data_IF_127553166043
#
_entry.id   IF_127553166043
#
_cell.length_a   1.000
_cell.length_b   1.000
_cell.length_c   1.000
_cell.angle_alpha   90.00
_cell.angle_beta   90.00
_cell.angle_gamma   90.00
#
_symmetry.space_group_name_H-M   'P 1'
#
loop_
_entity.id
_entity.type
_entity.pdbx_description
1 polymer ?
#
# COMPACT_ATOMS: atom_id res chain seq x y z
N UNK A 1 56.91 -65.00 0.76
CA UNK A 1 56.13 -64.31 1.79
C UNK A 1 55.61 -63.08 0.91
N UNK A 2 54.48 -62.53 0.53
CA UNK A 2 54.13 -61.49 -0.50
C UNK A 2 53.28 -60.81 0.87
N UNK A 3 52.93 -59.59 0.68
CA UNK A 3 53.35 -58.80 1.90
C UNK A 3 51.61 -57.79 1.04
N UNK A 4 50.82 -58.22 1.05
CA UNK A 4 49.42 -57.22 0.39
C UNK A 4 49.16 -56.01 1.23
N UNK A 5 49.36 -54.78 0.47
CA UNK A 5 49.10 -53.56 1.46
C UNK A 5 47.79 -52.80 0.85
N UNK A 6 47.01 -53.21 1.55
CA UNK A 6 45.95 -52.73 1.43
C UNK A 6 45.66 -50.84 1.86
N UNK A 7 45.25 -50.18 0.67
CA UNK A 7 45.09 -49.03 0.57
C UNK A 7 43.83 -48.23 0.89
N UNK A 8 43.36 -48.35 2.04
CA UNK A 8 42.49 -47.42 2.59
C UNK A 8 42.31 -45.88 1.81
N UNK A 9 41.29 -46.29 0.65
CA UNK A 9 40.99 -44.86 0.17
C UNK A 9 39.46 -43.96 1.20
N UNK A 10 40.12 -43.60 1.87
CA UNK A 10 38.82 -42.56 2.37
C UNK A 10 38.47 -40.97 1.64
N UNK A 11 37.42 -41.65 1.13
CA UNK A 11 36.72 -40.76 0.02
C UNK A 11 35.72 -39.65 1.12
N UNK A 12 36.52 -38.22 1.06
CA UNK A 12 36.16 -37.29 1.86
C UNK A 12 34.71 -36.81 1.13
N UNK A 13 33.25 -37.09 1.49
CA UNK A 13 32.31 -36.45 1.05
C UNK A 13 32.18 -35.18 1.48
N UNK A 14 32.65 -33.89 1.13
CA UNK A 14 32.88 -32.58 0.97
C UNK A 14 31.06 -32.27 0.70
N UNK A 15 29.94 -32.18 1.97
CA UNK A 15 29.00 -31.88 1.56
C UNK A 15 28.81 -30.10 1.34
N UNK A 16 28.99 -29.39 0.94
CA UNK A 16 28.51 -28.00 -0.01
C UNK A 16 27.39 -27.76 0.94
N UNK A 17 26.98 -26.93 1.80
CA UNK A 17 25.58 -26.41 1.89
C UNK A 17 25.04 -25.82 0.71
N UNK A 18 23.95 -26.28 0.17
CA UNK A 18 23.42 -26.04 -1.02
C UNK A 18 22.54 -24.64 -0.12
N UNK A 19 22.86 -23.42 -0.41
CA UNK A 19 22.16 -22.42 0.48
C UNK A 19 21.06 -22.31 -0.74
N UNK A 20 20.09 -22.50 -0.52
CA UNK A 20 18.83 -22.31 -1.09
C UNK A 20 18.54 -20.28 -0.80
N UNK A 21 18.83 -19.49 -1.96
CA UNK A 21 18.50 -18.51 -1.77
C UNK A 21 16.82 -18.45 -2.00
N UNK A 22 16.22 -18.20 -1.19
CA UNK A 22 14.80 -18.29 -1.08
C UNK A 22 14.47 -17.32 -2.34
N UNK A 23 13.61 -17.25 -3.42
CA UNK A 23 13.38 -16.15 -4.31
C UNK A 23 12.24 -15.53 -4.13
N UNK A 24 12.86 -14.07 -3.63
CA UNK A 24 11.90 -13.02 -2.78
C UNK A 24 10.93 -13.29 -4.15
N UNK A 25 9.76 -13.28 -3.96
CA UNK A 25 8.51 -12.75 -5.43
C UNK A 25 7.73 -11.72 -4.53
N UNK A 26 8.15 -10.81 -6.18
CA UNK A 26 7.80 -9.16 -5.88
C UNK A 26 6.49 -9.83 -7.04
N UNK A 27 5.32 -8.39 -6.35
CA UNK A 27 4.05 -8.79 -6.87
C UNK A 27 3.91 -6.72 -7.30
N UNK A 28 4.20 -6.64 -8.94
CA UNK A 28 3.48 -5.61 -9.34
C UNK A 28 2.34 -5.05 -8.96
N UNK A 29 1.63 -3.51 -8.68
CA UNK A 29 0.36 -3.39 -9.02
C UNK A 29 -0.19 -3.43 -10.20
N UNK A 30 -1.50 -4.28 -10.31
CA UNK A 30 -2.42 -3.99 -11.60
C UNK A 30 -2.99 -2.18 -11.55
N UNK A 31 -2.47 -1.31 -12.21
CA UNK A 31 -2.84 0.19 -12.40
C UNK A 31 -4.80 0.25 -12.79
N UNK A 32 -4.73 -1.13 -13.89
CA UNK A 32 -6.02 -0.66 -14.26
C UNK A 32 -6.99 -1.44 -13.67
N UNK A 33 -6.82 -2.16 -12.56
CA UNK A 33 -7.38 -2.72 -11.47
C UNK A 33 -7.26 -2.33 -10.37
N UNK A 34 -6.70 -1.37 -10.09
CA UNK A 34 -6.60 -0.52 -8.31
C UNK A 34 -7.21 0.84 -8.75
N UNK A 35 -7.58 1.83 -7.50
CA UNK A 35 -8.15 2.64 -7.21
C UNK A 35 -7.53 3.05 -5.66
N UNK A 36 -7.62 4.24 -5.66
CA UNK A 36 -7.30 5.09 -4.90
C UNK A 36 -8.07 6.22 -4.12
N UNK A 37 -9.01 6.01 -3.58
CA UNK A 37 -10.17 6.85 -3.47
C UNK A 37 -10.13 7.63 -2.01
N UNK A 38 -11.15 8.50 -1.39
CA UNK A 38 -10.91 9.16 -0.85
C UNK A 38 -12.72 9.70 -0.75
N UNK A 39 -13.17 9.79 1.04
CA UNK A 39 -14.08 9.98 1.23
C UNK A 39 -14.36 11.31 2.52
N UNK A 40 -14.86 12.36 2.69
CA UNK A 40 -14.77 13.46 3.34
C UNK A 40 -16.36 13.85 3.41
N UNK A 41 -16.99 14.20 5.12
CA UNK A 41 -17.75 14.54 5.33
C UNK A 41 -17.86 16.23 4.66
N UNK A 42 -19.42 17.24 4.33
CA UNK A 42 -19.41 18.17 3.94
C UNK A 42 -20.50 18.66 4.38
N UNK A 43 -19.94 19.67 5.29
CA UNK A 43 -21.18 20.16 6.20
C UNK A 43 -22.41 19.60 7.04
N UNK A 44 -21.52 19.00 7.44
CA UNK A 44 -22.39 17.55 8.35
C UNK A 44 -23.47 17.09 7.20
N UNK A 45 -23.56 17.03 6.11
CA UNK A 45 -25.28 16.67 5.53
C UNK A 45 -24.78 16.16 4.29
N UNK A 46 -23.69 15.74 3.60
CA UNK A 46 -23.22 15.13 2.68
C UNK A 46 -21.52 14.65 2.93
N UNK A 47 -21.41 13.53 1.24
CA UNK A 47 -19.80 13.16 1.28
C UNK A 47 -19.39 14.08 0.21
N UNK A 48 -18.34 14.30 0.53
CA UNK A 48 -17.66 14.38 -1.03
C UNK A 48 -16.59 13.31 -1.30
N UNK A 49 -16.77 12.53 -2.54
CA UNK A 49 -15.47 11.10 -2.79
C UNK A 49 -15.08 12.29 -4.26
N UNK A 50 -13.51 11.18 -4.39
CA UNK A 50 -12.68 11.99 -5.12
C UNK A 50 -11.52 10.63 -4.92
N UNK A 51 -10.64 10.53 -6.35
CA UNK A 51 -10.00 9.18 -5.99
C UNK A 51 -8.25 10.21 -6.99
N UNK A 52 -7.37 9.60 -7.00
CA UNK A 52 -6.26 10.22 -7.40
C UNK A 52 -5.99 9.15 -8.91
N UNK A 53 -5.83 9.66 -9.99
CA UNK A 53 -5.59 8.96 -11.33
C UNK A 53 -4.21 8.67 -11.30
N UNK A 54 -3.06 8.98 -10.95
CA UNK A 54 -1.95 8.60 -10.71
C UNK A 54 -1.18 8.17 -9.73
N UNK A 55 -1.07 7.12 -10.04
CA UNK A 55 -0.49 6.06 -8.61
C UNK A 55 0.61 5.14 -8.75
N UNK A 56 1.51 4.40 -8.21
CA UNK A 56 2.45 2.96 -8.18
C UNK A 56 2.63 2.68 -6.87
N UNK A 57 3.32 1.27 -6.66
CA UNK A 57 3.04 0.42 -5.51
C UNK A 57 3.60 -1.00 -6.07
N UNK A 58 4.49 -1.38 -5.45
CA UNK A 58 4.93 -2.99 -5.34
C UNK A 58 4.66 -3.84 -4.10
N UNK A 59 4.50 -4.87 -3.62
CA UNK A 59 4.49 -5.74 -2.60
C UNK A 59 5.61 -6.41 -2.90
N UNK A 60 6.67 -7.17 -1.54
CA UNK A 60 7.64 -8.18 -1.37
C UNK A 60 6.70 -9.04 -0.93
N UNK A 61 6.85 -10.76 -0.94
CA UNK A 61 6.22 -11.30 0.20
C UNK A 61 6.80 -12.82 -0.59
N UNK A 62 7.18 -13.34 0.50
CA UNK A 62 7.73 -14.91 0.07
C UNK A 62 6.84 -16.25 0.66
N UNK A 63 5.84 -15.81 1.94
CA UNK A 63 4.90 -16.18 2.26
C UNK A 63 3.67 -16.30 1.57
N UNK A 64 2.66 -17.34 1.44
CA UNK A 64 1.55 -17.47 0.87
C UNK A 64 0.29 -16.71 1.45
N UNK A 65 0.60 -16.48 2.66
CA UNK A 65 -0.38 -15.62 3.57
C UNK A 65 -0.02 -14.47 3.37
N UNK A 66 0.86 -13.85 2.81
CA UNK A 66 1.16 -12.16 3.01
C UNK A 66 1.76 -11.25 4.24
N UNK A 67 1.81 -12.46 5.29
CA UNK A 67 2.26 -11.85 6.66
C UNK A 67 3.56 -11.62 7.04
N UNK A 68 4.49 -11.45 5.94
CA UNK A 68 5.76 -11.12 5.50
C UNK A 68 5.83 -9.80 4.82
N UNK A 69 4.79 -9.30 3.84
CA UNK A 69 4.60 -8.74 3.13
C UNK A 69 5.48 -7.05 2.85
N UNK A 70 6.25 -6.64 2.40
CA UNK A 70 6.95 -5.46 2.10
C UNK A 70 6.30 -4.37 1.48
N UNK A 71 4.75 -3.64 1.64
CA UNK A 71 4.67 -2.46 0.75
C UNK A 71 5.04 -1.38 0.13
N UNK A 72 5.48 -0.49 -0.63
CA UNK A 72 5.52 0.62 -0.83
C UNK A 72 4.56 0.94 -1.98
N UNK A 73 3.85 2.16 -1.72
CA UNK A 73 3.21 2.79 -2.83
C UNK A 73 3.29 4.56 -2.53
N UNK A 74 3.30 5.08 -4.21
CA UNK A 74 3.19 6.21 -4.34
C UNK A 74 2.33 6.70 -5.00
N UNK A 75 1.34 7.74 -4.04
CA UNK A 75 0.17 8.60 -5.12
C UNK A 75 0.72 9.98 -5.55
N UNK A 76 0.64 10.18 -7.07
CA UNK A 76 1.12 11.38 -7.34
C UNK A 76 -0.71 12.69 -7.12
N UNK A 77 -0.19 13.72 -6.44
CA UNK A 77 -0.89 14.54 -5.55
C UNK A 77 -1.61 15.30 -6.94
N UNK A 78 -1.11 16.14 -7.66
CA UNK A 78 -2.20 17.04 -8.78
C UNK A 78 -3.04 16.09 -9.88
N UNK A 79 -2.75 14.91 -9.58
CA UNK A 79 -4.08 13.94 -9.95
C UNK A 79 -5.50 13.34 -9.36
N UNK A 80 -5.66 14.31 -8.04
CA UNK A 80 -6.56 14.45 -7.41
C UNK A 80 -7.55 14.98 -9.03
N UNK A 81 -8.86 14.12 -8.40
CA UNK A 81 -10.49 14.15 -9.41
C UNK A 81 -11.15 13.98 -8.11
N UNK A 82 -12.17 14.65 -8.28
CA UNK A 82 -13.77 14.53 -7.78
C UNK A 82 -15.00 15.08 -8.51
N UNK A 83 -14.72 14.75 -9.34
CA UNK A 83 -15.36 15.27 -10.95
C UNK A 83 -15.65 16.73 -11.14
N UNK A 84 -15.05 17.65 -10.05
CA UNK A 84 -15.79 19.37 -10.03
C UNK A 84 -14.55 19.79 -10.37
N UNK A 85 -14.04 20.55 -11.24
CA UNK A 85 -12.78 21.08 -11.88
C UNK A 85 -12.70 22.37 -10.51
N UNK A 86 -13.51 23.13 -10.12
CA UNK A 86 -13.13 24.33 -9.38
C UNK A 86 -12.82 23.82 -7.81
N UNK A 87 -13.29 22.79 -7.70
CA UNK A 87 -12.81 22.20 -6.24
C UNK A 87 -11.38 21.16 -6.29
N UNK A 88 -11.27 20.67 -7.55
CA UNK A 88 -10.17 19.88 -8.02
C UNK A 88 -9.10 20.82 -8.12
N UNK A 89 -9.12 21.80 -8.23
CA UNK A 89 -7.86 23.53 -8.72
C UNK A 89 -7.88 23.81 -6.85
N UNK A 90 -8.88 23.66 -5.78
CA UNK A 90 -8.68 23.99 -5.19
C UNK A 90 -7.90 22.91 -4.04
N UNK A 91 -8.45 21.90 -4.07
CA UNK A 91 -7.21 20.93 -3.77
C UNK A 91 -5.95 20.58 -3.69
N UNK A 92 -5.38 21.04 -5.28
CA UNK A 92 -4.08 20.80 -5.60
C UNK A 92 -3.66 22.36 -4.99
N UNK A 93 -4.19 23.32 -4.42
CA UNK A 93 -3.76 24.48 -4.22
C UNK A 93 -3.49 24.66 -2.74
N UNK A 94 -2.20 25.69 -2.10
CA UNK A 94 -1.65 25.61 -0.67
C UNK A 94 -2.40 25.46 0.36
N UNK A 95 -3.59 25.77 -0.02
CA UNK A 95 -4.82 25.55 0.88
C UNK A 95 -4.98 24.45 1.41
N UNK A 96 -4.92 23.22 0.67
CA UNK A 96 -4.87 21.84 0.60
C UNK A 96 -3.59 21.38 0.73
N UNK A 97 -3.63 20.44 -0.26
CA UNK A 97 -2.51 19.38 -0.39
C UNK A 97 -1.21 19.91 -1.25
N UNK A 98 -0.83 21.55 -1.88
CA UNK A 98 -0.35 22.26 -2.34
C UNK A 98 0.63 21.18 -3.08
N UNK A 99 0.27 20.95 -4.29
CA UNK A 99 0.82 20.03 -5.13
C UNK A 99 2.09 20.08 -5.97
N UNK A 100 2.36 21.39 -6.15
CA UNK A 100 3.35 21.94 -6.42
C UNK A 100 4.87 21.77 -5.68
N UNK A 101 4.64 22.41 -4.02
CA UNK A 101 5.41 21.82 -3.43
C UNK A 101 5.27 20.31 -2.86
N UNK A 102 4.57 19.64 -2.98
CA UNK A 102 4.19 18.31 -2.22
C UNK A 102 3.73 17.47 -3.52
N UNK A 103 4.63 17.03 -4.59
CA UNK A 103 3.75 16.68 -5.82
C UNK A 103 3.62 14.82 -5.16
N UNK A 104 4.24 14.26 -4.03
CA UNK A 104 3.74 12.76 -3.75
C UNK A 104 3.14 12.81 -2.54
N UNK A 105 2.08 11.44 -2.57
CA UNK A 105 1.44 11.12 -0.94
C UNK A 105 2.50 9.68 -1.31
N UNK A 106 3.01 9.53 0.36
CA UNK A 106 4.06 7.69 -0.10
C UNK A 106 3.84 6.95 1.56
N UNK A 107 3.18 5.70 0.84
CA UNK A 107 3.47 4.62 2.00
C UNK A 107 4.71 3.89 1.88
N UNK A 108 5.17 3.54 3.32
CA UNK A 108 6.03 2.19 3.34
C UNK A 108 5.67 1.33 4.39
N UNK A 109 5.96 0.03 4.65
CA UNK A 109 5.28 -0.63 5.03
C UNK A 109 6.21 -1.08 6.12
N UNK A 110 5.78 -1.34 7.45
CA UNK A 110 6.64 -2.07 8.47
C UNK A 110 6.40 -3.12 9.19
N UNK A 111 4.77 -3.83 8.98
CA UNK A 111 4.79 -5.06 9.78
C UNK A 111 3.12 -5.29 9.27
N UNK A 112 3.11 -6.21 9.09
CA UNK A 112 1.74 -7.43 8.37
C UNK A 112 1.17 -7.85 9.52
N UNK A 113 0.17 -7.71 10.22
CA UNK A 113 -0.44 -8.45 11.43
C UNK A 113 -1.77 -9.16 10.41
N UNK A 114 -1.76 -10.57 10.55
CA UNK A 114 -2.87 -11.61 10.21
C UNK A 114 -4.13 -11.63 11.67
N UNK A 115 -5.15 -11.12 11.22
CA UNK A 115 -6.35 -10.89 12.56
C UNK A 115 -7.10 -12.28 12.58
N UNK A 116 -7.24 -12.72 11.06
CA UNK A 116 -8.34 -13.99 10.69
C UNK A 116 -8.14 -14.09 9.69
N UNK A 117 -8.77 -15.16 8.89
CA UNK A 117 -9.23 -15.43 7.53
C UNK A 117 -9.29 -14.59 6.54
N UNK A 118 -8.44 -13.99 5.96
CA UNK A 118 -8.79 -12.77 5.02
C UNK A 118 -8.55 -11.04 5.62
N UNK A 119 -8.65 -11.59 6.80
CA UNK A 119 -8.12 -9.76 7.75
C UNK A 119 -6.97 -9.52 8.23
N UNK A 120 -6.46 -8.24 7.80
CA UNK A 120 -5.59 -8.05 8.05
C UNK A 120 -5.48 -6.50 8.67
N UNK A 121 -4.28 -6.06 9.59
CA UNK A 121 -3.75 -5.06 9.68
C UNK A 121 -2.19 -4.41 8.38
N UNK A 122 -1.90 -3.60 8.01
CA UNK A 122 -0.97 -3.16 7.74
C UNK A 122 -0.79 -2.33 7.87
N UNK A 123 0.56 -2.16 8.90
CA UNK A 123 1.01 -1.15 9.98
C UNK A 123 2.12 -0.44 9.22
N UNK A 124 2.50 0.86 8.98
CA UNK A 124 3.25 1.69 7.74
C UNK A 124 3.37 2.81 8.15
N UNK A 125 4.26 3.32 7.54
CA UNK A 125 4.66 5.30 7.62
C UNK A 125 3.72 5.92 6.56
N UNK A 126 2.81 6.27 6.47
CA UNK A 126 2.29 7.58 5.72
C UNK A 126 2.70 8.65 5.60
N UNK A 127 3.15 9.10 4.48
CA UNK A 127 3.39 10.74 4.20
C UNK A 127 2.83 11.03 3.31
N UNK A 128 1.86 12.62 3.97
CA UNK A 128 1.41 13.21 3.01
C UNK A 128 1.67 14.58 3.75
N UNK A 129 2.20 15.63 2.74
CA UNK A 129 2.89 16.94 2.25
C UNK A 129 3.93 16.48 3.24
N UNK A 130 4.25 17.35 4.11
CA UNK A 130 5.93 17.27 4.73
C UNK A 130 6.05 16.21 6.12
N UNK A 131 4.13 15.70 6.13
CA UNK A 131 4.35 14.95 7.74
C UNK A 131 4.18 13.36 7.53
N UNK A 132 5.32 12.74 8.01
CA UNK A 132 5.01 11.47 8.19
C UNK A 132 4.56 10.50 9.65
N UNK A 133 3.90 10.00 9.45
CA UNK A 133 2.81 8.95 10.55
C UNK A 133 2.83 7.64 10.61
N UNK A 134 3.42 6.72 11.84
CA UNK A 134 2.88 5.53 11.66
C UNK A 134 1.42 5.14 12.17
N UNK A 135 0.57 4.51 10.68
CA UNK A 135 -0.73 4.33 10.66
C UNK A 135 -0.59 2.66 10.10
N UNK A 136 -2.41 2.47 10.81
CA UNK A 136 -2.59 1.17 10.78
C UNK A 136 -4.22 1.24 9.45
N UNK A 137 -3.85 0.58 8.39
CA UNK A 137 -4.99 -0.07 7.49
C UNK A 137 -5.19 -1.14 7.65
N UNK A 138 -7.09 -1.20 7.59
CA UNK A 138 -7.83 -2.59 8.04
C UNK A 138 -7.20 -2.88 6.42
N UNK A 139 -7.14 -3.96 6.17
CA UNK A 139 -7.02 -4.96 4.63
C UNK A 139 -7.63 -6.45 4.52
N UNK A 140 -8.50 -5.57 3.87
CA UNK A 140 -9.43 -7.43 3.30
C UNK A 140 -8.94 -8.16 2.83
N UNK A 141 -8.49 -8.80 2.95
CA UNK A 141 -7.78 -9.48 0.85
C UNK A 141 -8.78 -10.66 0.98
N UNK A 142 -8.88 -10.66 -0.62
CA UNK A 142 -10.23 -10.99 -1.43
C UNK A 142 -9.16 -12.31 -2.11
N UNK A 143 -8.30 -12.48 -2.19
CA UNK A 143 -7.90 -14.09 -2.39
C UNK A 143 -6.59 -14.09 -3.30
N UNK A 144 -6.16 -15.41 -4.31
CA UNK A 144 -5.39 -14.91 -5.12
C UNK A 144 -6.18 -16.40 -6.12
N UNK A 145 -5.94 -15.54 -7.22
CA UNK A 145 -6.55 -16.32 -8.92
C UNK A 145 -5.29 -16.00 -9.56
N UNK A 146 -5.55 -17.63 -10.36
CA UNK A 146 -4.62 -17.25 -11.65
C UNK A 146 -5.95 -16.90 -13.25
N UNK A 147 -5.00 -15.75 -13.58
CA UNK A 147 -6.29 -15.46 -14.67
C UNK A 147 -5.92 -16.06 -16.21
N UNK A 148 -6.62 -15.81 -17.30
CA UNK A 148 -6.70 -16.89 -18.44
C UNK A 148 -5.25 -16.78 -18.94
N UNK A 149 -4.65 -15.69 -18.64
CA UNK A 149 -3.28 -15.50 -19.64
C UNK A 149 -2.04 -16.29 -18.59
N UNK A 150 -2.74 -16.96 -17.63
CA UNK A 150 -1.70 -17.40 -16.81
C UNK A 150 -0.47 -16.63 -15.31
N UNK A 151 -1.04 -15.74 -15.68
CA UNK A 151 -0.37 -14.22 -14.64
C UNK A 151 -1.37 -14.94 -13.05
N UNK A 152 -0.66 -14.96 -12.01
CA UNK A 152 -0.78 -15.36 -10.52
C UNK A 152 -1.77 -13.54 -9.94
N UNK A 153 -2.77 -13.69 -9.94
CA UNK A 153 -3.41 -12.15 -9.48
C UNK A 153 -3.74 -12.06 -7.70
N UNK A 154 -3.71 -11.18 -6.80
CA UNK A 154 -3.82 -11.09 -5.40
C UNK A 154 -4.79 -9.85 -5.43
N UNK A 155 -5.44 -9.94 -4.66
CA UNK A 155 -6.43 -8.92 -4.57
C UNK A 155 -6.75 -8.71 -3.36
N UNK A 156 -6.70 -6.93 -2.75
CA UNK A 156 -7.26 -6.27 -1.45
C UNK A 156 -7.68 -5.00 -1.68
N UNK A 157 -8.66 -5.44 -0.29
CA UNK A 157 -8.84 -3.27 -0.28
C UNK A 157 -8.39 -3.04 1.06
N UNK A 158 -7.36 -1.69 1.19
CA UNK A 158 -7.05 -1.32 2.56
C UNK A 158 -7.83 -0.07 2.58
N UNK A 159 -8.85 0.31 4.38
CA UNK A 159 -9.00 1.14 4.66
C UNK A 159 -8.62 1.75 5.74
N UNK A 160 -8.30 3.24 5.94
CA UNK A 160 -7.58 3.93 7.13
C UNK A 160 -8.62 5.09 6.91
N UNK A 161 -8.84 6.33 8.52
CA UNK A 161 -9.43 7.00 8.31
C UNK A 161 -7.88 7.39 9.07
N UNK A 162 -8.08 9.45 8.83
CA UNK A 162 -7.01 10.18 9.27
C UNK A 162 -7.83 11.01 9.44
N UNK A 163 -6.86 11.98 10.57
CA UNK A 163 -6.99 13.62 10.73
C UNK A 163 -6.38 14.33 9.58
N UNK A 164 -6.95 14.79 8.84
CA UNK A 164 -6.25 15.71 7.87
C UNK A 164 -5.14 16.99 8.33
N UNK A 165 -5.66 17.19 9.83
CA UNK A 165 -5.24 17.78 10.15
C UNK A 165 -3.47 17.77 10.81
N UNK A 166 -3.86 16.44 11.22
CA UNK A 166 -2.46 15.65 11.51
C UNK A 166 -1.28 15.85 10.21
N UNK A 167 -1.81 15.84 9.04
CA UNK A 167 -0.61 16.15 7.62
C UNK A 167 -0.95 17.32 7.39
N UNK A 168 -1.00 18.52 8.32
CA UNK A 168 -0.87 20.48 7.97
C UNK A 168 -1.56 20.61 6.78
N UNK A 169 -2.92 19.92 6.44
CA UNK A 169 -4.00 19.77 5.51
C UNK A 169 -4.93 20.96 6.25
N UNK A 170 -4.51 22.19 6.26
CA UNK A 170 -5.51 23.17 7.28
C UNK A 170 -6.48 23.94 6.99
N UNK A 171 -7.18 23.53 5.81
CA UNK A 171 -8.66 24.18 5.50
C UNK A 171 -9.56 24.03 6.80
N UNK A 172 -9.56 25.21 7.48
CA UNK A 172 -10.30 25.44 8.72
C UNK A 172 -11.41 26.36 8.74
N UNK A 173 -11.99 26.66 7.58
CA UNK A 173 -13.18 26.99 7.52
C UNK A 173 -14.62 26.49 8.51
N UNK A 174 -15.20 27.11 9.33
CA UNK A 174 -16.37 26.60 9.81
C UNK A 174 -17.90 27.36 9.41
N UNK A 175 -18.75 27.05 9.46
CA UNK A 175 -20.03 27.53 9.17
C UNK A 175 -20.99 27.22 10.53
N UNK A 176 -22.32 28.48 10.87
CA UNK A 176 -22.94 28.29 11.88
C UNK A 176 -22.95 28.02 13.19
N UNK A 177 -23.04 26.91 13.25
CA UNK A 177 -23.14 26.13 14.79
C UNK A 177 -21.23 25.63 14.79
N UNK A 178 -20.41 26.13 14.76
CA UNK A 178 -19.39 25.31 14.65
C UNK A 178 -18.81 24.16 13.77
N UNK A 179 -19.72 23.84 12.97
CA UNK A 179 -19.76 23.19 12.04
C UNK A 179 -18.45 23.42 11.12
N UNK A 180 -17.75 22.32 10.49
CA UNK A 180 -16.32 22.36 9.71
C UNK A 180 -17.43 22.20 8.20
N UNK A 181 -17.08 23.39 7.53
CA UNK A 181 -17.09 22.77 6.31
C UNK A 181 -16.56 21.85 5.50
N UNK A 182 -15.51 21.48 5.61
CA UNK A 182 -14.88 19.78 5.29
C UNK A 182 -14.46 19.71 6.81
N UNK A 183 -14.96 18.04 6.77
CA UNK A 183 -14.67 17.53 8.09
C UNK A 183 -13.20 17.06 8.40
N UNK A 184 -12.46 17.61 9.56
CA UNK A 184 -11.39 16.66 10.26
C UNK A 184 -11.09 15.19 9.44
N UNK A 185 -11.85 14.55 9.60
CA UNK A 185 -11.49 13.04 8.85
C UNK A 185 -11.75 12.70 7.78
N UNK A 186 -10.79 12.30 7.13
CA UNK A 186 -10.95 11.16 5.67
C UNK A 186 -10.69 10.22 5.82
N UNK A 187 -11.75 9.24 5.09
CA UNK A 187 -11.85 8.06 4.62
C UNK A 187 -11.03 7.73 3.67
N UNK A 188 -9.72 7.11 3.75
CA UNK A 188 -9.26 6.47 2.68
C UNK A 188 -9.35 4.91 1.97
N UNK A 189 -9.70 4.71 0.66
CA UNK A 189 -10.21 2.93 0.52
C UNK A 189 -9.28 3.12 -0.65
N UNK A 190 -8.10 2.05 -0.84
CA UNK A 190 -7.53 1.11 -1.84
C UNK A 190 -8.36 -0.22 -2.45
N UNK A 191 -8.37 -0.12 -3.05
CA UNK A 191 -8.94 -1.29 -4.21
C UNK A 191 -7.67 -2.01 -4.83
N UNK A 192 -7.18 -2.74 -4.64
CA UNK A 192 -5.63 -2.82 -5.58
C UNK A 192 -5.72 -4.55 -6.25
N UNK A 193 -5.37 -4.58 -7.22
CA UNK A 193 -4.71 -5.87 -7.53
C UNK A 193 -3.62 -5.78 -7.60
N UNK A 194 -2.51 -6.88 -7.10
CA UNK A 194 -1.16 -6.93 -7.73
C UNK A 194 -1.31 -8.51 -8.87
N UNK A 195 -0.06 -8.40 -9.51
CA UNK A 195 0.17 -9.28 -10.45
C UNK A 195 1.89 -10.07 -10.24
N UNK A 196 2.13 -11.60 -10.47
CA UNK A 196 3.19 -12.02 -9.96
C UNK A 196 3.52 -12.54 -11.33
N UNK A 197 4.25 -12.52 -12.17
CA UNK A 197 4.88 -12.75 -13.61
C UNK A 197 5.30 -14.37 -12.94
N UNK A 198 5.18 -15.29 -13.79
CA UNK A 198 5.30 -16.70 -13.92
C UNK A 198 7.06 -16.60 -14.09
#
# INVERSE_FOLDING_TARGET
MKKFYLLLMAILFITTPFQVFAQTTTWKMDKAHTSVKFEVEHLTVSFVFGQFMEFDGSAVSDKSDFTDAKVDFTVQTKTVNTNVEMRDQDLRSPRFLDVEQYPQMKFKSKAVKKLSKGKYILTGYLTIKDVTKLVNFDVTYKGTVMDPWGNTRAGCRAILVINRFDYNVYYKEKFGNNAWDVAPEVKIIIDTEFTKNK
#
